data_IF_018199431390
#
_entry.id   IF_018199431390
#
_cell.length_a   1.000
_cell.length_b   1.000
_cell.length_c   1.000
_cell.angle_alpha   90.00
_cell.angle_beta   90.00
_cell.angle_gamma   90.00
#
_symmetry.space_group_name_H-M   'P 1'
#
loop_
_entity.id
_entity.type
_entity.pdbx_description
1 polymer ?
#
# COMPACT_ATOMS: atom_id res chain seq x y z
N UNK A 1 7.38 29.64 -5.80
CA UNK A 1 6.32 28.30 -5.21
C UNK A 1 7.84 27.34 -5.26
N UNK A 2 7.63 26.92 -3.79
CA UNK A 2 8.71 26.22 -3.55
C UNK A 2 8.49 24.86 -4.07
N UNK A 3 9.76 24.15 -4.63
CA UNK A 3 9.49 22.60 -4.66
C UNK A 3 8.75 21.65 -3.80
N UNK A 4 8.35 22.16 -2.44
CA UNK A 4 7.59 21.44 -1.74
C UNK A 4 5.98 21.28 -1.57
N UNK A 5 5.42 22.93 -2.70
CA UNK A 5 4.55 22.94 -2.57
C UNK A 5 3.73 21.86 -3.75
N UNK A 6 4.27 21.82 -4.47
CA UNK A 6 4.19 20.89 -6.13
C UNK A 6 3.82 19.23 -5.01
N UNK A 7 4.98 19.39 -4.43
CA UNK A 7 4.74 17.72 -3.65
C UNK A 7 4.06 17.28 -2.96
N UNK A 8 3.32 18.37 -2.01
CA UNK A 8 2.09 18.80 -1.38
C UNK A 8 0.72 18.10 -1.61
N UNK A 9 0.67 19.37 -3.07
CA UNK A 9 -0.17 19.07 -3.71
C UNK A 9 -0.53 17.48 -4.67
N UNK A 10 0.83 17.41 -5.42
CA UNK A 10 0.53 15.71 -5.63
C UNK A 10 -0.06 14.34 -4.43
N UNK A 11 1.18 14.00 -3.54
CA UNK A 11 0.76 13.29 -2.49
C UNK A 11 -0.77 13.96 -2.00
N UNK A 12 -1.37 15.31 -1.72
CA UNK A 12 -2.92 14.90 -1.44
C UNK A 12 -3.80 14.53 -2.38
N UNK A 13 -3.39 14.90 -3.81
CA UNK A 13 -3.67 14.61 -5.13
C UNK A 13 -4.27 12.59 -4.77
N UNK A 14 -2.82 11.72 -4.97
CA UNK A 14 -2.23 10.77 -4.60
C UNK A 14 -3.69 10.20 -3.39
N UNK A 15 -3.57 10.40 -2.15
CA UNK A 15 -4.34 10.41 -1.31
C UNK A 15 -5.54 10.35 -0.91
N UNK A 16 -6.15 11.58 -2.13
CA UNK A 16 -7.86 11.78 -1.83
C UNK A 16 -8.37 10.51 -3.42
N UNK A 17 -7.29 10.57 -4.41
CA UNK A 17 -7.39 9.27 -5.31
C UNK A 17 -8.05 7.42 -4.50
N UNK A 18 -6.77 7.89 -3.33
CA UNK A 18 -6.85 6.63 -2.96
C UNK A 18 -7.96 6.24 -2.21
N UNK A 19 -8.45 7.31 -1.22
CA UNK A 19 -10.04 7.81 -0.67
C UNK A 19 -10.97 7.55 -1.36
N UNK A 20 -10.97 7.97 -2.55
CA UNK A 20 -12.22 7.92 -3.76
C UNK A 20 -12.24 6.15 -4.24
N UNK A 21 -10.98 5.38 -4.49
CA UNK A 21 -11.08 4.45 -4.72
C UNK A 21 -11.28 3.25 -4.16
N UNK A 22 -10.81 3.24 -2.81
CA UNK A 22 -11.40 2.54 -1.66
C UNK A 22 -12.54 2.86 -1.53
N UNK A 23 -13.62 4.03 -1.81
CA UNK A 23 -14.91 4.49 -1.46
C UNK A 23 -15.79 3.33 -2.58
N UNK A 24 -15.19 3.35 -4.14
CA UNK A 24 -15.41 2.42 -4.88
C UNK A 24 -15.32 1.13 -5.45
N UNK A 25 -14.25 0.82 -4.09
CA UNK A 25 -14.08 -0.79 -4.22
C UNK A 25 -14.52 -2.01 -3.95
N UNK A 26 -16.25 -1.10 -3.70
CA UNK A 26 -17.33 -2.43 -3.40
C UNK A 26 -17.76 -2.53 -4.93
N UNK A 27 -17.30 -2.07 -6.00
CA UNK A 27 -17.31 -2.03 -7.28
C UNK A 27 -16.48 -2.36 -8.56
N UNK A 28 -15.22 -2.00 -8.27
CA UNK A 28 -14.24 -2.36 -8.60
C UNK A 28 -13.65 -4.03 -8.52
N UNK A 29 -13.30 -4.44 -9.61
CA UNK A 29 -12.51 -6.06 -9.74
C UNK A 29 -10.99 -6.17 -8.75
N UNK A 30 -10.84 -7.02 -8.55
CA UNK A 30 -9.81 -6.95 -7.32
C UNK A 30 -8.07 -6.93 -8.31
N UNK A 31 -8.47 -7.43 -9.65
CA UNK A 31 -7.65 -7.16 -10.34
C UNK A 31 -7.15 -5.34 -10.71
N UNK A 32 -8.28 -4.74 -10.79
CA UNK A 32 -8.62 -3.34 -10.68
C UNK A 32 -7.88 -2.67 -9.44
N UNK A 33 -8.47 -3.31 -8.43
CA UNK A 33 -7.69 -2.53 -7.36
C UNK A 33 -6.23 -3.03 -6.94
N UNK A 34 -5.98 -3.86 -7.63
CA UNK A 34 -4.16 -4.33 -7.32
C UNK A 34 -3.36 -3.06 -8.09
N UNK A 35 -3.77 -3.65 -9.49
CA UNK A 35 -3.19 -2.67 -11.00
C UNK A 35 -2.94 -1.25 -10.41
N UNK A 36 -3.99 -0.55 -9.89
CA UNK A 36 -3.79 0.67 -9.71
C UNK A 36 -4.00 1.58 -8.51
N UNK A 37 -4.28 0.59 -7.36
CA UNK A 37 -4.06 0.95 -5.95
C UNK A 37 -2.75 0.74 -5.33
N UNK A 38 -2.44 -0.42 -5.16
CA UNK A 38 -1.10 -1.17 -5.11
C UNK A 38 0.04 0.06 -5.55
N UNK A 39 0.09 0.19 -6.89
CA UNK A 39 1.55 1.67 -7.07
C UNK A 39 1.08 2.71 -6.85
N UNK A 40 0.25 3.28 -6.67
CA UNK A 40 -0.42 4.40 -5.68
C UNK A 40 -0.42 4.60 -4.46
N UNK A 41 -0.05 3.55 -3.80
CA UNK A 41 -0.18 3.11 -1.54
C UNK A 41 1.93 3.06 -2.30
N UNK A 42 2.72 2.23 -2.99
CA UNK A 42 3.71 2.10 -2.82
C UNK A 42 4.71 3.64 -3.23
N UNK A 43 3.96 4.56 -3.80
CA UNK A 43 4.70 5.51 -4.17
C UNK A 43 4.89 6.54 -2.97
N UNK A 44 3.53 6.21 -2.01
CA UNK A 44 3.51 7.11 -0.84
C UNK A 44 4.56 6.27 0.06
N UNK A 45 4.27 5.20 0.31
CA UNK A 45 5.88 4.76 1.01
C UNK A 45 6.97 4.94 0.64
N UNK A 46 7.37 5.93 -0.27
CA UNK A 46 8.54 6.22 -0.57
C UNK A 46 8.90 8.04 -0.70
N UNK A 47 7.76 8.41 -0.22
CA UNK A 47 7.92 9.58 0.44
C UNK A 47 8.53 10.37 1.54
N UNK A 48 9.18 11.51 1.18
CA UNK A 48 10.53 11.93 2.40
C UNK A 48 9.11 12.35 4.02
N UNK A 49 8.22 12.48 4.15
CA UNK A 49 7.64 12.96 5.09
C UNK A 49 7.18 11.36 5.95
N UNK A 50 7.08 10.99 6.79
CA UNK A 50 6.92 10.14 7.77
C UNK A 50 5.65 10.03 7.95
N UNK A 51 4.73 10.52 8.33
CA UNK A 51 3.08 10.29 7.93
C UNK A 51 2.84 10.12 6.72
N UNK A 52 3.12 10.76 5.79
CA UNK A 52 2.61 10.27 4.24
C UNK A 52 3.46 8.76 4.44
N UNK A 53 4.45 8.54 4.49
CA UNK A 53 4.72 7.29 4.39
C UNK A 53 3.99 5.94 5.17
N UNK A 54 3.32 6.33 6.32
CA UNK A 54 2.58 5.60 7.60
C UNK A 54 1.13 5.49 6.77
N UNK A 55 0.96 6.44 5.85
CA UNK A 55 -0.78 6.52 5.06
C UNK A 55 -0.52 5.95 4.42
N UNK A 56 0.11 5.53 3.15
CA UNK A 56 0.72 4.98 2.34
C UNK A 56 0.65 3.62 2.69
N UNK A 57 1.39 2.79 3.88
CA UNK A 57 1.09 1.54 4.35
C UNK A 57 -0.25 1.12 5.22
N UNK A 58 -1.07 2.06 5.92
CA UNK A 58 -2.25 2.08 6.29
C UNK A 58 -2.98 1.62 4.78
N UNK A 59 -2.96 2.55 3.92
CA UNK A 59 -4.02 2.40 2.69
C UNK A 59 -3.49 0.94 1.57
N UNK A 60 -1.80 0.70 1.60
CA UNK A 60 -2.03 -0.56 1.32
C UNK A 60 -2.54 -1.99 1.68
N UNK A 61 -2.81 -1.72 3.04
CA UNK A 61 -3.29 -3.13 3.76
C UNK A 61 -4.48 -2.90 3.58
N UNK A 62 -5.20 -1.53 3.52
CA UNK A 62 -6.45 -1.34 3.51
C UNK A 62 -7.11 -2.38 1.94
N UNK A 63 -6.11 -1.66 0.89
CA UNK A 63 -6.86 -1.86 -0.17
C UNK A 63 -6.59 -3.86 -0.02
N UNK A 64 -5.48 -3.96 0.27
CA UNK A 64 -4.95 -5.61 0.36
C UNK A 64 -6.10 -6.40 1.41
N UNK A 65 -6.77 -5.98 2.56
CA UNK A 65 -8.16 -6.31 2.92
C UNK A 65 -9.09 -6.32 2.05
N UNK A 66 -9.66 -5.83 1.32
CA UNK A 66 -10.42 -5.46 0.00
C UNK A 66 -10.20 -6.69 -1.16
N UNK A 67 -9.24 -6.95 -1.55
CA UNK A 67 -9.22 -8.43 -2.39
C UNK A 67 -9.39 -9.62 -1.51
N UNK A 68 -10.50 -10.60 -2.29
CA UNK A 68 -11.23 -11.12 -2.08
C UNK A 68 -11.18 -12.35 -2.97
N UNK A 69 -10.59 -12.19 -4.57
CA UNK A 69 -10.48 -13.38 -5.39
C UNK A 69 -8.75 -12.79 -5.83
N UNK A 70 -7.82 -14.18 -5.37
CA UNK A 70 -6.44 -13.79 -5.85
C UNK A 70 -6.28 -15.03 -6.82
N UNK A 71 -6.17 -14.01 -8.52
CA UNK A 71 -5.72 -14.96 -9.57
C UNK A 71 -4.30 -14.87 -9.76
N UNK A 72 -4.20 -16.30 -10.19
CA UNK A 72 -2.78 -16.58 -11.00
C UNK A 72 -1.71 -15.38 -11.51
N UNK A 73 -2.76 -14.36 -12.15
CA UNK A 73 -1.93 -13.42 -12.17
C UNK A 73 -1.41 -12.15 -11.52
N UNK A 74 -1.94 -12.07 -10.11
CA UNK A 74 -2.06 -10.98 -9.40
C UNK A 74 -0.81 -11.84 -7.83
N UNK A 75 -0.22 -12.96 -7.90
CA UNK A 75 0.30 -13.54 -7.10
C UNK A 75 1.76 -13.01 -6.98
N UNK A 76 2.27 -12.64 -8.14
CA UNK A 76 3.73 -11.70 -8.02
C UNK A 76 3.92 -10.51 -7.25
N UNK A 77 2.51 -9.92 -6.72
CA UNK A 77 2.40 -8.70 -6.56
C UNK A 77 3.09 -8.54 -5.37
N UNK A 78 3.03 -9.79 -4.46
CA UNK A 78 3.99 -10.05 -3.23
C UNK A 78 5.29 -9.85 -2.76
N UNK A 79 5.58 -10.71 -3.77
CA UNK A 79 7.23 -11.32 -3.78
C UNK A 79 8.04 -10.06 -4.63
N UNK A 80 7.55 -9.55 -5.68
CA UNK A 80 8.10 -7.83 -6.62
C UNK A 80 7.82 -6.76 -5.76
N UNK A 81 6.82 -6.21 -5.28
CA UNK A 81 6.33 -5.20 -5.23
C UNK A 81 6.12 -5.30 -3.61
N UNK A 82 5.59 -6.38 -2.99
CA UNK A 82 5.11 -5.83 -1.55
C UNK A 82 6.16 -6.00 -0.64
N UNK A 83 6.88 -7.20 -0.34
CA UNK A 83 7.88 -7.78 -0.03
C UNK A 83 9.21 -6.93 0.37
N UNK A 84 10.04 -6.11 -0.97
CA UNK A 84 10.75 -5.04 -1.40
C UNK A 84 10.55 -3.87 -0.06
N UNK A 85 9.17 -2.89 -0.63
CA UNK A 85 9.00 -2.17 0.27
C UNK A 85 8.92 -1.88 1.47
N UNK A 86 8.60 -3.64 2.59
CA UNK A 86 8.38 -4.01 3.57
C UNK A 86 9.87 -3.75 4.03
N UNK A 87 10.67 -4.74 3.47
CA UNK A 87 12.15 -4.20 4.38
C UNK A 87 12.54 -2.52 4.15
N UNK A 88 12.01 -1.85 3.04
CA UNK A 88 12.54 -0.59 3.69
C UNK A 88 11.66 0.39 5.08
N UNK A 89 10.22 -0.18 4.82
CA UNK A 89 9.55 0.42 6.32
C UNK A 89 10.22 -0.25 7.46
N UNK A 90 10.89 -1.43 7.20
CA UNK A 90 11.61 -1.74 8.56
C UNK A 90 12.72 -1.34 8.82
N UNK A 91 12.91 -1.06 7.81
CA UNK A 91 14.40 -0.13 8.10
C UNK A 91 14.68 1.16 8.27
N UNK A 92 13.27 1.60 7.85
CA UNK A 92 12.63 3.11 8.33
C UNK A 92 13.78 3.84 9.56
N UNK A 93 13.89 5.06 9.11
CA UNK A 93 14.35 5.40 10.92
C UNK A 93 13.52 6.18 11.37
N UNK A 94 12.17 6.56 11.20
CA UNK A 94 11.14 6.85 12.12
C UNK A 94 10.02 5.95 12.85
N UNK A 95 10.17 6.04 13.73
CA UNK A 95 9.36 5.05 14.62
C UNK A 95 8.03 4.83 14.29
N UNK A 96 7.28 6.32 13.73
CA UNK A 96 6.16 6.24 13.33
C UNK A 96 6.05 4.95 12.05
N UNK A 97 6.47 5.13 11.54
CA UNK A 97 6.61 3.99 10.25
C UNK A 97 6.79 2.30 10.65
N UNK A 98 7.85 2.33 11.61
CA UNK A 98 8.39 1.37 12.19
C UNK A 98 6.93 0.55 12.94
N UNK A 99 6.61 1.74 13.83
CA UNK A 99 5.25 1.20 15.10
C UNK A 99 3.60 0.88 14.19
N UNK A 100 3.77 1.39 13.11
CA UNK A 100 2.73 0.97 12.04
C UNK A 100 2.50 -0.47 11.41
N UNK A 101 4.00 -0.35 10.84
CA UNK A 101 4.28 -1.81 10.34
C UNK A 101 4.10 -3.27 11.43
N UNK A 102 4.67 -2.57 12.80
CA UNK A 102 4.17 -3.63 13.90
C UNK A 102 3.20 -3.93 13.88
N UNK A 103 1.97 -3.27 14.35
CA UNK A 103 0.86 -3.04 14.12
C UNK A 103 0.03 -4.33 13.05
N UNK A 104 0.54 -4.21 11.81
CA UNK A 104 0.05 -5.27 10.57
C UNK A 104 0.77 -6.58 10.19
N UNK A 105 1.74 -6.81 10.97
CA UNK A 105 2.44 -7.80 10.99
C UNK A 105 1.79 -9.10 11.13
N UNK A 106 1.33 -8.99 11.57
CA UNK A 106 0.64 -10.48 11.70
C UNK A 106 -0.47 -10.77 10.56
N UNK A 107 -1.60 -9.53 10.31
CA UNK A 107 -2.05 -9.43 8.87
C UNK A 107 -1.84 -9.99 7.59
N UNK A 108 -0.40 -9.23 7.78
CA UNK A 108 0.28 -9.16 6.32
C UNK A 108 1.17 -10.55 6.09
N UNK A 109 1.21 -11.45 7.42
CA UNK A 109 2.08 -12.94 7.06
C UNK A 109 0.84 -13.22 7.04
N UNK A 110 -0.57 -13.41 7.36
CA UNK A 110 -1.93 -14.09 7.46
C UNK A 110 -1.92 -13.85 5.82
N UNK A 111 -1.86 -12.78 4.84
CA UNK A 111 -2.35 -12.58 3.67
C UNK A 111 -1.57 -13.21 2.41
N UNK A 112 0.00 -12.97 2.78
CA UNK A 112 1.24 -13.30 2.39
C UNK A 112 0.77 -15.14 2.73
N UNK A 113 0.34 -16.05 3.25
CA UNK A 113 0.29 -17.41 3.08
C UNK A 113 -1.10 -17.69 2.16
N UNK A 114 -1.84 -17.00 2.30
CA UNK A 114 -3.67 -16.66 1.63
C UNK A 114 -2.63 -16.98 0.39
N UNK A 115 -2.17 -15.89 -0.09
CA UNK A 115 -1.20 -15.61 -1.71
C UNK A 115 -0.57 -17.03 -1.80
N UNK A 116 0.32 -17.16 -0.98
CA UNK A 116 1.13 -18.52 -1.63
C UNK A 116 0.32 -19.75 -1.16
N UNK A 117 -0.88 -20.01 -1.04
CA UNK A 117 -1.50 -21.06 -0.83
C UNK A 117 -2.50 -21.24 -2.08
N UNK A 118 -3.05 -19.82 -3.05
CA UNK A 118 -3.64 -19.82 -4.19
C UNK A 118 -3.30 -19.78 -5.20
N UNK A 119 -1.74 -19.65 -5.40
CA UNK A 119 -0.63 -19.50 -6.58
C UNK A 119 -0.40 -21.19 -6.54
#
# INVERSE_FOLDING_TARGET
ISANDRNWSLVCSKRRALDVFLALSPRLTDKAKLDHMVPCSVDLLRDEVAVVRAAGLCSLRQILMLVTDIIPSNVDIFPECIIPNIHDVVQAPEVLVRCTYAQWTMQLTDMAARYLETG
#
